data_IF_922625893862
#
_entry.id   IF_922625893862
#
_cell.length_a   1.000
_cell.length_b   1.000
_cell.length_c   1.000
_cell.angle_alpha   90.00
_cell.angle_beta   90.00
_cell.angle_gamma   90.00
#
_symmetry.space_group_name_H-M   'P 1'
#
loop_
_entity.id
_entity.type
_entity.pdbx_description
1 polymer ?
#
# COMPACT_ATOMS: atom_id res chain seq x y z
N UNK A 1 5.82 -22.64 -0.09
CA UNK A 1 7.52 -22.26 0.30
C UNK A 1 7.74 -21.17 1.43
N UNK A 2 8.09 -21.54 2.55
CA UNK A 2 8.41 -20.84 3.48
C UNK A 2 9.32 -19.83 3.22
N UNK A 3 9.71 -18.89 3.16
CA UNK A 3 10.98 -18.19 2.40
C UNK A 3 11.75 -17.85 3.79
N UNK A 4 12.98 -17.93 4.25
CA UNK A 4 13.62 -17.69 4.88
C UNK A 4 13.13 -16.37 5.69
N UNK A 5 12.80 -16.85 6.90
CA UNK A 5 12.52 -15.27 8.24
C UNK A 5 13.41 -14.63 8.90
N UNK A 6 14.71 -14.71 7.83
CA UNK A 6 15.51 -13.98 8.11
C UNK A 6 15.37 -12.11 7.40
N UNK A 7 16.37 -11.49 8.31
CA UNK A 7 16.60 -9.98 6.79
C UNK A 7 16.23 -10.53 5.72
N UNK A 8 17.11 -11.04 4.75
CA UNK A 8 16.30 -11.07 3.36
C UNK A 8 15.08 -11.30 2.80
N UNK A 9 14.56 -12.35 4.10
CA UNK A 9 12.87 -12.58 3.40
C UNK A 9 12.30 -10.98 3.54
N UNK A 10 12.21 -10.70 4.43
CA UNK A 10 11.77 -8.89 4.94
C UNK A 10 12.26 -8.13 3.84
N UNK A 11 13.01 -8.00 3.45
CA UNK A 11 13.21 -7.33 2.29
C UNK A 11 12.63 -7.60 1.00
N UNK A 12 12.83 -8.91 0.62
CA UNK A 12 12.15 -9.43 -0.31
C UNK A 12 10.39 -9.04 -0.38
N UNK A 13 10.01 -9.54 0.63
CA UNK A 13 8.62 -9.25 1.39
C UNK A 13 8.40 -7.60 0.85
N UNK A 14 8.72 -6.75 1.24
CA UNK A 14 8.97 -5.44 0.95
C UNK A 14 9.01 -4.80 -0.41
N UNK A 15 10.11 -5.53 -0.97
CA UNK A 15 10.01 -5.54 -2.61
C UNK A 15 8.72 -5.71 -2.96
N UNK A 16 8.18 -7.10 -3.03
CA UNK A 16 7.08 -7.54 -3.65
C UNK A 16 5.91 -6.75 -3.21
N UNK A 17 5.64 -6.21 -2.38
CA UNK A 17 4.62 -4.90 -1.87
C UNK A 17 5.13 -3.83 -2.65
N UNK A 18 6.05 -3.57 -2.92
CA UNK A 18 6.34 -2.63 -3.95
C UNK A 18 5.74 -3.02 -5.25
N UNK A 19 6.34 -4.05 -5.81
CA UNK A 19 5.36 -4.47 -6.93
C UNK A 19 4.37 -4.18 -6.87
N UNK A 20 3.20 -5.12 -5.58
CA UNK A 20 2.05 -4.88 -5.96
C UNK A 20 1.43 -3.77 -5.85
N UNK A 21 1.84 -2.61 -5.28
CA UNK A 21 1.53 -1.11 -5.15
C UNK A 21 1.30 -0.95 -6.69
N UNK A 22 2.86 -1.28 -7.70
CA UNK A 22 3.09 -0.64 -8.86
C UNK A 22 2.49 -1.29 -9.79
N UNK A 23 1.14 -2.26 -9.80
CA UNK A 23 0.87 -3.15 -10.31
C UNK A 23 -0.70 -2.76 -10.00
N UNK A 24 -1.39 -1.85 -8.95
CA UNK A 24 -2.37 -2.11 -8.82
C UNK A 24 -3.44 -2.86 -8.05
N UNK A 25 -2.03 -4.30 -7.77
CA UNK A 25 -3.07 -5.30 -7.09
C UNK A 25 -2.85 -5.34 -6.11
N UNK A 26 -4.05 -4.69 -5.50
CA UNK A 26 -4.65 -4.16 -3.87
C UNK A 26 -4.73 -5.31 -2.85
N UNK A 27 -5.15 -6.39 -4.03
CA UNK A 27 -5.61 -7.69 -3.07
C UNK A 27 -4.25 -8.22 -2.59
N UNK A 28 -3.24 -8.42 -3.61
CA UNK A 28 -1.85 -8.93 -3.61
C UNK A 28 -1.14 -8.26 -2.68
N UNK A 29 -1.67 -7.30 -2.67
CA UNK A 29 -0.48 -6.27 -1.73
C UNK A 29 -1.07 -6.30 -0.22
N UNK A 30 -2.15 -6.27 -0.14
CA UNK A 30 -2.97 -6.73 1.06
C UNK A 30 -2.23 -8.05 1.61
N UNK A 31 -2.18 -8.87 1.18
CA UNK A 31 -1.08 -10.33 1.35
C UNK A 31 -0.26 -10.54 1.98
N UNK A 32 0.95 -9.69 0.89
CA UNK A 32 2.00 -9.82 0.97
C UNK A 32 2.03 -8.66 2.57
N UNK A 33 1.53 -7.43 2.78
CA UNK A 33 1.61 -7.09 3.97
C UNK A 33 1.46 -7.47 5.43
N UNK A 34 0.52 -8.70 4.97
CA UNK A 34 0.06 -9.58 6.36
C UNK A 34 1.02 -10.52 6.29
N UNK A 35 1.85 -11.23 5.28
CA UNK A 35 3.10 -12.32 5.64
C UNK A 35 4.20 -11.28 6.19
N UNK A 36 4.35 -9.78 5.98
CA UNK A 36 5.47 -9.31 6.47
C UNK A 36 5.78 -8.66 7.28
N UNK A 37 4.28 -8.67 8.40
CA UNK A 37 4.00 -8.32 9.36
C UNK A 37 4.26 -9.85 10.55
N UNK A 38 4.32 -11.08 9.91
CA UNK A 38 4.40 -12.02 10.52
C UNK A 38 5.52 -12.22 10.72
N UNK A 39 6.29 -12.15 9.60
CA UNK A 39 7.69 -12.35 9.28
C UNK A 39 8.27 -11.66 10.39
N UNK A 40 8.37 -10.37 10.34
CA UNK A 40 8.71 -9.14 11.38
C UNK A 40 8.49 -9.50 12.76
N UNK A 41 7.54 -10.00 13.11
CA UNK A 41 7.74 -10.29 14.67
C UNK A 41 8.26 -11.43 14.77
N UNK A 42 8.14 -12.27 14.01
CA UNK A 42 9.25 -14.26 13.66
C UNK A 42 10.70 -13.48 14.08
N UNK A 43 11.03 -12.53 13.31
CA UNK A 43 12.20 -11.94 13.19
C UNK A 43 12.96 -11.42 14.20
N UNK A 44 11.82 -10.22 15.08
CA UNK A 44 12.16 -9.34 16.67
C UNK A 44 11.88 -10.31 17.37
N UNK A 45 11.10 -11.36 17.86
CA UNK A 45 11.24 -12.27 18.94
C UNK A 45 12.31 -13.30 18.70
N UNK A 46 12.84 -13.79 17.49
CA UNK A 46 14.31 -14.38 17.72
C UNK A 46 15.26 -14.09 17.22
N UNK A 47 15.30 -12.93 17.31
CA UNK A 47 16.41 -11.91 16.97
C UNK A 47 16.83 -10.97 18.55
N UNK A 48 15.32 -10.57 18.64
CA UNK A 48 15.80 -9.92 20.68
C UNK A 48 16.02 -8.75 19.91
N UNK A 49 17.14 -8.56 21.09
CA UNK A 49 18.20 -7.48 21.14
C UNK A 49 19.80 -7.42 20.31
N UNK A 50 19.85 -8.90 19.58
CA UNK A 50 21.57 -8.81 18.70
C UNK A 50 20.30 -8.64 17.49
N UNK A 51 19.44 -8.18 17.18
CA UNK A 51 19.15 -7.81 15.80
C UNK A 51 19.76 -6.66 15.26
N UNK A 52 20.64 -6.32 13.85
CA UNK A 52 21.40 -5.35 14.01
C UNK A 52 20.78 -4.33 13.64
N UNK A 53 20.86 -2.89 14.37
CA UNK A 53 19.78 -1.98 14.29
C UNK A 53 20.00 -1.13 13.28
N UNK A 54 20.79 -0.97 11.86
CA UNK A 54 20.87 -0.79 10.90
C UNK A 54 20.06 -1.46 9.81
N UNK A 55 20.20 -2.63 10.08
CA UNK A 55 19.02 -3.18 9.35
C UNK A 55 17.55 -2.91 9.76
N UNK A 56 17.14 -3.20 10.61
CA UNK A 56 16.14 -2.82 11.44
C UNK A 56 15.66 -1.35 10.92
N UNK A 57 16.33 -0.25 10.71
CA UNK A 57 16.56 1.35 9.92
C UNK A 57 15.75 1.02 8.61
N UNK A 58 16.89 0.21 8.24
CA UNK A 58 16.63 -0.12 6.62
C UNK A 58 15.29 -0.88 6.35
N UNK A 59 15.11 -1.14 7.11
CA UNK A 59 13.39 -2.02 6.66
C UNK A 59 11.83 -1.01 7.51
N UNK A 60 12.76 -0.23 7.85
CA UNK A 60 11.50 0.68 8.46
C UNK A 60 11.97 1.78 7.83
N UNK A 61 12.63 2.28 6.50
CA UNK A 61 12.92 2.97 5.98
C UNK A 61 12.17 2.94 4.56
N UNK A 62 12.30 1.57 4.04
CA UNK A 62 11.44 0.85 3.02
C UNK A 62 9.98 0.94 3.54
N UNK A 63 9.40 0.92 4.45
CA UNK A 63 8.02 0.64 4.78
C UNK A 63 7.39 2.07 5.13
N UNK A 64 8.11 2.67 5.35
CA UNK A 64 7.53 4.52 5.49
C UNK A 64 7.47 4.61 4.10
N UNK A 65 8.37 4.57 3.21
CA UNK A 65 8.42 5.09 1.82
C UNK A 65 6.99 4.16 1.05
N UNK A 66 6.75 2.87 1.56
CA UNK A 66 5.52 2.06 0.76
C UNK A 66 4.28 3.19 1.10
N UNK A 67 4.59 3.21 2.57
CA UNK A 67 3.08 3.88 3.22
C UNK A 67 3.26 4.96 2.75
N UNK A 68 3.70 5.78 2.45
CA UNK A 68 3.68 7.27 1.54
C UNK A 68 3.02 7.00 -0.02
N UNK A 69 3.63 5.99 -0.27
CA UNK A 69 2.85 5.61 -1.78
C UNK A 69 1.58 5.50 -1.79
N UNK A 70 1.28 4.50 -0.85
CA UNK A 70 -0.30 3.92 -0.74
C UNK A 70 -1.15 5.06 -0.39
N UNK A 71 -0.42 6.40 0.56
CA UNK A 71 -1.01 7.46 1.17
C UNK A 71 -1.83 8.45 -0.31
N UNK A 72 -0.14 8.21 -1.13
CA UNK A 72 -0.39 9.43 -2.29
C UNK A 72 -1.59 9.34 -2.93
N UNK A 73 -1.48 7.31 -3.56
CA UNK A 73 -2.49 7.20 -4.30
C UNK A 73 -4.14 7.00 -4.22
N UNK A 74 -4.06 6.68 -2.72
CA UNK A 74 -5.49 6.62 -2.01
C UNK A 74 -5.69 8.12 -2.24
N UNK A 75 -4.95 9.04 -1.95
CA UNK A 75 -5.83 10.64 -2.33
C UNK A 75 -5.80 10.81 -4.00
N UNK A 76 -5.02 10.46 -4.89
CA UNK A 76 -5.36 10.32 -6.27
C UNK A 76 -7.06 9.45 -6.70
N UNK A 77 -7.29 8.67 -6.37
CA UNK A 77 -8.16 7.70 -6.71
C UNK A 77 -9.55 8.73 -5.57
N UNK A 78 -9.06 9.15 -4.50
CA UNK A 78 -10.38 10.16 -3.81
C UNK A 78 -10.66 11.45 -4.75
N UNK A 79 -9.82 11.98 -5.51
CA UNK A 79 -9.75 13.08 -6.08
C UNK A 79 -10.37 12.51 -7.52
N UNK A 80 -10.09 11.55 -7.75
CA UNK A 80 -10.65 11.10 -9.58
C UNK A 80 -12.48 10.95 -8.92
N UNK A 81 -12.63 10.04 -7.98
CA UNK A 81 -14.16 9.51 -7.76
C UNK A 81 -14.89 11.26 -7.01
N UNK A 82 -14.20 12.48 -6.92
CA UNK A 82 -14.56 13.45 -6.79
C UNK A 82 -14.81 14.00 -8.21
N UNK A 83 -13.93 13.89 -9.15
CA UNK A 83 -14.06 14.99 -10.36
C UNK A 83 -15.61 14.06 -11.10
N UNK A 84 -15.55 12.13 -10.86
CA UNK A 84 -16.24 11.70 -11.37
C UNK A 84 -17.73 12.14 -10.87
N UNK A 85 -18.13 12.38 -9.54
CA UNK A 85 -19.03 12.59 -8.78
C UNK A 85 -19.56 13.93 -9.35
N UNK A 86 -19.09 15.38 -9.55
CA UNK A 86 -19.18 16.40 -10.12
C UNK A 86 -19.53 16.43 -11.30
N UNK A 87 -19.08 16.22 -12.58
CA UNK A 87 -19.31 15.80 -13.88
C UNK A 87 -20.40 14.93 -13.73
N UNK A 88 -21.22 13.97 -12.82
CA UNK A 88 -22.34 13.27 -13.18
C UNK A 88 -23.29 14.38 -12.42
N UNK A 89 -22.79 15.54 -11.87
CA UNK A 89 -24.29 16.17 -10.82
C UNK A 89 -24.45 17.01 -12.19
N UNK A 90 -23.46 17.95 -12.75
CA UNK A 90 -23.80 18.47 -14.25
C UNK A 90 -24.54 18.24 -15.22
N UNK A 91 -24.08 16.96 -15.19
CA UNK A 91 -24.71 16.22 -16.91
C UNK A 91 -26.27 16.11 -15.72
N UNK A 92 -26.69 15.95 -14.99
CA UNK A 92 -28.62 15.66 -14.01
C UNK A 92 -28.48 17.39 -14.32
N UNK A 93 -27.72 18.18 -14.16
CA UNK A 93 -28.47 19.52 -13.86
C UNK A 93 -28.90 19.92 -15.28
N UNK A 94 -27.65 19.87 -16.41
CA UNK A 94 -28.29 20.48 -17.71
C UNK A 94 -29.46 19.34 -18.28
N UNK A 95 -29.94 18.12 -18.20
CA UNK A 95 -30.48 17.03 -18.35
C UNK A 95 -31.90 17.97 -17.82
N UNK A 96 -32.10 17.73 -16.37
CA UNK A 96 -33.25 18.41 -15.36
C UNK A 96 -33.30 20.16 -16.48
N UNK A 97 -32.65 21.30 -16.65
CA UNK A 97 -32.96 22.14 -17.20
C UNK A 97 -33.42 22.05 -18.23
N UNK A 98 -33.02 20.91 -19.56
CA UNK A 98 -33.17 21.07 -20.88
C UNK A 98 -34.65 20.27 -21.06
N UNK A 99 -35.55 19.69 -19.96
CA UNK A 99 -36.91 18.85 -19.73
C UNK A 99 -37.66 19.88 -19.04
N UNK A 100 -37.22 21.14 -19.03
CA UNK A 100 -38.11 22.10 -18.56
C UNK A 100 -38.40 23.42 -19.40
N UNK A 101 -37.79 23.24 -20.61
CA UNK A 101 -37.81 24.30 -21.83
C UNK A 101 -38.35 23.61 -22.93
#
# INVERSE_FOLDING_TARGET
>A
MSGDAGLPGLHAELGALGSALDDDDLAAAGEVMAAYDRSLRHYLEQRGREAPIDAIRELLRMQNDLLLRMASRRQGIAGELERVRRAGEASRAYAAAGAEG
#
